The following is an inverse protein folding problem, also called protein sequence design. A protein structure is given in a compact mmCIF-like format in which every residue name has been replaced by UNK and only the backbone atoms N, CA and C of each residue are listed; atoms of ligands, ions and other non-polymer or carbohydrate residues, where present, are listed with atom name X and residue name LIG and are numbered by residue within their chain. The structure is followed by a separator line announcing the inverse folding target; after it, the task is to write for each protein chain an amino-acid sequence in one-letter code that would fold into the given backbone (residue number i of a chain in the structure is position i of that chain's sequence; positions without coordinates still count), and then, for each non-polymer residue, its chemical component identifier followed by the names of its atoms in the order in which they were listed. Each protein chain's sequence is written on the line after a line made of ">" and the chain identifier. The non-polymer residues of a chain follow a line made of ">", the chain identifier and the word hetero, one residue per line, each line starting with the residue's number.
data_IF_764911276252
#
_entry.id   IF_764911276252
#
_cell.length_a   1.000
_cell.length_b   1.000
_cell.length_c   1.000
_cell.angle_alpha   90.00
_cell.angle_beta   90.00
_cell.angle_gamma   90.00
#
_symmetry.space_group_name_H-M   'P 1'
#
loop_
_entity.id
_entity.type
_entity.pdbx_description
1 polymer ?
#
# COMPACT_ATOMS: atom_id res chain seq x y z
N UNK A 1 11.08 -3.58 -9.98
CA UNK A 1 10.47 -2.49 -8.93
C UNK A 1 9.26 -1.73 -9.18
N UNK A 2 7.90 -1.97 -8.43
CA UNK A 2 6.78 -1.38 -8.72
C UNK A 2 6.69 -0.15 -7.40
N UNK A 3 6.06 -0.81 -6.33
CA UNK A 3 6.05 -0.31 -5.22
C UNK A 3 6.62 -1.23 -3.85
N UNK A 4 7.20 -0.07 -2.61
CA UNK A 4 7.08 -1.37 -1.40
C UNK A 4 5.83 -1.09 -0.41
N UNK A 5 6.35 -1.91 0.22
CA UNK A 5 5.12 -1.61 1.41
C UNK A 5 5.78 -2.45 2.50
N UNK A 6 5.29 -1.89 3.70
CA UNK A 6 6.28 -2.57 4.92
C UNK A 6 5.23 -1.75 5.83
N UNK A 7 5.37 -2.16 7.30
CA UNK A 7 4.66 -2.06 8.52
C UNK A 7 5.29 -1.61 9.53
N UNK A 8 5.14 -0.53 10.44
CA UNK A 8 5.63 0.01 11.55
C UNK A 8 4.31 -0.15 13.09
N UNK A 9 4.88 0.11 13.88
CA UNK A 9 4.13 0.47 15.12
C UNK A 9 2.93 1.35 15.12
N UNK A 10 3.20 2.20 13.86
CA UNK A 10 2.05 2.96 13.33
C UNK A 10 1.42 2.93 12.45
N UNK A 11 1.38 1.69 12.01
CA UNK A 11 0.54 0.46 10.94
C UNK A 11 1.46 0.36 9.70
N UNK A 12 0.35 -0.31 8.51
CA UNK A 12 1.38 -0.64 7.19
C UNK A 12 1.36 1.18 6.10
N UNK A 13 2.28 0.73 5.75
CA UNK A 13 2.73 1.81 4.30
C UNK A 13 2.66 1.11 2.72
N UNK A 14 2.73 2.14 1.88
CA UNK A 14 3.09 1.78 0.53
C UNK A 14 3.73 3.21 0.17
N UNK A 15 4.31 2.78 -0.71
CA UNK A 15 5.53 4.07 -1.50
C UNK A 15 5.79 3.39 -3.23
N UNK A 16 5.69 4.40 -3.96
CA UNK A 16 5.92 4.20 -5.43
C UNK A 16 7.05 3.52 -5.67
N UNK A 17 8.09 3.34 -6.31
CA UNK A 17 9.49 2.79 -6.59
C UNK A 17 9.64 3.48 -7.89
N UNK A 18 9.61 4.67 -8.55
CA UNK A 18 9.66 5.28 -10.03
C UNK A 18 9.18 4.49 -10.99
N UNK A 19 7.53 3.48 -10.65
CA UNK A 19 7.06 2.71 -11.56
C UNK A 19 6.63 3.19 -13.00
N UNK A 20 6.39 2.45 -13.78
CA UNK A 20 6.05 2.87 -15.15
C UNK A 20 4.77 3.34 -15.67
N UNK A 21 3.97 3.02 -14.90
CA UNK A 21 2.28 3.15 -14.34
C UNK A 21 1.78 3.56 -13.55
N UNK A 22 2.23 3.67 -12.09
CA UNK A 22 1.98 4.24 -11.43
C UNK A 22 1.69 3.28 -10.17
N UNK A 23 1.40 3.89 -9.06
CA UNK A 23 0.70 3.15 -7.97
C UNK A 23 -0.23 4.12 -7.33
N UNK A 24 -1.73 3.27 -7.06
CA UNK A 24 -3.05 4.31 -6.81
C UNK A 24 -3.43 4.09 -5.36
N UNK A 25 -3.77 4.66 -4.43
CA UNK A 25 -4.85 4.24 -3.58
C UNK A 25 -6.06 4.72 -3.62
N UNK A 26 -6.80 4.27 -3.41
CA UNK A 26 -8.17 4.82 -3.75
C UNK A 26 -8.39 6.06 -4.50
N UNK A 27 -7.75 5.27 -5.58
CA UNK A 27 -7.97 6.79 -7.12
C UNK A 27 -6.87 7.46 -6.87
N UNK A 28 -6.01 7.91 -6.21
CA UNK A 28 -4.96 8.91 -5.76
C UNK A 28 -3.55 8.27 -6.18
N UNK A 29 -2.77 8.96 -6.62
CA UNK A 29 -1.40 8.78 -6.68
C UNK A 29 -0.42 8.86 -5.87
N UNK A 30 0.47 7.43 -5.26
CA UNK A 30 1.46 7.10 -4.37
C UNK A 30 2.48 7.60 -4.77
N UNK A 31 3.17 7.98 -4.24
CA UNK A 31 4.81 9.17 -4.94
C UNK A 31 5.71 7.88 -3.90
N UNK A 32 6.65 8.72 -3.96
CA UNK A 32 8.41 8.07 -3.07
C UNK A 32 8.05 8.22 -1.47
N UNK A 33 7.07 8.76 -1.67
CA UNK A 33 7.38 9.17 0.25
C UNK A 33 6.22 8.32 0.52
N UNK A 34 6.16 7.70 1.86
CA UNK A 34 5.75 6.05 2.11
C UNK A 34 3.92 7.39 2.77
N UNK A 35 3.16 6.69 1.88
CA UNK A 35 1.76 6.59 2.73
C UNK A 35 1.33 5.53 3.52
N UNK A 36 0.08 6.15 4.32
CA UNK A 36 -0.11 5.19 5.54
C UNK A 36 -1.57 5.07 5.24
N UNK A 37 -1.69 3.69 5.23
CA UNK A 37 -3.21 3.04 4.50
C UNK A 37 -4.01 2.30 6.00
N UNK A 38 -5.25 2.13 5.43
CA UNK A 38 -5.89 1.47 6.34
C UNK A 38 -6.18 0.32 5.47
N UNK A 39 -6.99 -0.78 6.60
CA UNK A 39 -7.70 -1.85 6.00
C UNK A 39 -8.68 -1.48 4.84
N UNK A 40 -9.01 -2.10 4.20
CA UNK A 40 -9.78 -2.34 2.89
C UNK A 40 -9.69 -1.37 1.90
N UNK A 41 -8.23 -0.64 2.01
CA UNK A 41 -7.86 0.14 0.79
C UNK A 41 -7.93 -0.50 -0.58
N UNK A 42 -8.00 0.27 -1.70
CA UNK A 42 -8.16 -0.20 -2.87
C UNK A 42 -7.20 0.37 -3.59
N UNK A 43 -6.09 -0.27 -4.11
CA UNK A 43 -4.49 -0.50 -4.11
C UNK A 43 -4.72 -0.92 -5.15
N UNK A 44 -4.02 0.01 -6.80
CA UNK A 44 -3.86 -0.17 -7.83
C UNK A 44 -2.30 -0.11 -8.22
N UNK A 45 -1.65 -1.28 -8.61
CA UNK A 45 -0.32 -1.58 -9.22
C UNK A 45 -0.45 -1.53 -10.90
N UNK A 46 -0.09 -0.90 -11.51
CA UNK A 46 0.12 -0.21 -12.87
C UNK A 46 -1.05 -1.22 -13.66
N UNK A 47 -2.49 -0.56 -13.42
CA UNK A 47 -3.45 -0.93 -13.96
C UNK A 47 -4.11 -2.15 -13.14
N UNK A 48 -3.84 -2.82 -12.24
CA UNK A 48 -4.16 -4.18 -12.51
C UNK A 48 -4.95 -3.31 -10.70
N UNK A 49 -6.26 -3.40 -10.11
CA UNK A 49 -6.58 -3.03 -9.17
C UNK A 49 -6.64 -4.65 -7.93
N UNK A 50 -6.25 -4.30 -7.31
CA UNK A 50 -6.41 -4.87 -5.98
C UNK A 50 -7.54 -4.84 -4.66
N UNK A 51 -8.06 -5.41 -4.02
CA UNK A 51 -8.29 -5.12 -2.47
C UNK A 51 -7.24 -5.83 -1.71
N UNK A 52 -6.55 -4.67 -0.64
CA UNK A 52 -5.70 -5.25 -0.09
C UNK A 52 -6.41 -4.92 1.37
N UNK A 53 -6.18 -6.36 2.33
CA UNK A 53 -6.51 -6.48 3.30
C UNK A 53 -5.47 -7.02 4.67
N UNK A 54 -5.39 -5.46 5.43
CA UNK A 54 -4.01 -5.38 6.38
C UNK A 54 -5.25 -6.22 7.95
N UNK A 55 -4.60 -7.16 7.99
CA UNK A 55 -4.77 -7.90 9.37
C UNK A 55 -3.63 -7.83 10.49
N UNK A 56 -3.83 -7.00 11.34
CA UNK A 56 -2.91 -6.88 13.09
C UNK A 56 -2.93 -8.60 13.13
N UNK A 57 -2.02 -9.22 13.40
CA UNK A 57 -1.68 -10.30 13.67
C UNK A 57 -2.07 -10.49 15.22
N UNK A 58 -3.58 -11.14 15.41
CA UNK A 58 -3.65 -10.93 17.10
C UNK A 58 -2.36 -12.23 17.59
N UNK A 59 -1.40 -11.73 18.33
CA UNK A 59 -0.34 -12.03 19.11
C UNK A 59 -1.07 -13.25 19.92
N UNK A 60 -0.92 -14.55 19.33
CA UNK A 60 -1.04 -15.79 20.17
C UNK A 60 -0.67 -15.45 21.79
N UNK A 61 -1.50 -15.28 22.58
CA UNK A 61 -1.41 -15.16 24.12
C UNK A 61 -0.82 -16.85 24.57
#
# INVERSE_FOLDING_TARGET
>A
RHAAVGGDSQGFWLMDLGSRNGTFINGNSVGADPQKHTNWDKVELGGMLMHWFFMESQDTI
#
